data_IF_452135859913
#
_entry.id   IF_452135859913
#
_cell.length_a   1.000
_cell.length_b   1.000
_cell.length_c   1.000
_cell.angle_alpha   90.00
_cell.angle_beta   90.00
_cell.angle_gamma   90.00
#
_symmetry.space_group_name_H-M   'P 1'
#
loop_
_entity.id
_entity.type
_entity.pdbx_description
1 polymer ?
#
# COMPACT_ATOMS: atom_id res chain seq x y z
N UNK A 1 0.11 51.45 56.40
CA UNK A 1 1.11 50.66 56.95
C UNK A 1 1.05 49.37 55.51
N UNK A 2 1.57 49.81 54.51
CA UNK A 2 1.54 48.96 53.49
C UNK A 2 2.37 47.37 53.35
N UNK A 3 1.74 46.36 53.54
CA UNK A 3 2.50 45.14 53.84
C UNK A 3 2.55 44.14 52.41
N UNK A 4 4.19 44.37 51.54
CA UNK A 4 4.13 43.78 50.81
C UNK A 4 3.80 42.55 50.25
N UNK A 5 3.29 41.65 50.02
CA UNK A 5 2.81 39.96 49.77
C UNK A 5 3.66 39.97 48.31
N UNK A 6 4.98 38.61 48.80
CA UNK A 6 6.06 38.16 47.77
C UNK A 6 5.43 36.83 47.27
N UNK A 7 4.65 36.96 45.97
CA UNK A 7 4.12 35.71 45.07
C UNK A 7 5.84 35.31 44.81
N UNK A 8 6.18 34.05 45.35
CA UNK A 8 7.14 33.04 44.88
C UNK A 8 6.11 32.22 43.95
N UNK A 9 6.73 32.62 42.51
CA UNK A 9 6.28 31.84 41.61
C UNK A 9 7.53 30.39 41.44
N UNK A 10 7.34 29.43 41.44
CA UNK A 10 7.18 28.11 41.12
C UNK A 10 6.93 27.57 39.82
N UNK A 11 8.03 27.94 39.06
CA UNK A 11 8.32 27.28 37.30
C UNK A 11 8.36 26.09 37.67
N UNK A 12 7.48 25.59 37.24
CA UNK A 12 7.71 24.28 36.93
C UNK A 12 7.83 23.43 34.93
N UNK A 13 9.17 23.33 35.05
CA UNK A 13 10.17 23.11 33.63
C UNK A 13 9.63 21.89 33.42
N UNK A 14 8.55 21.62 32.60
CA UNK A 14 8.45 20.03 31.52
C UNK A 14 9.61 20.11 30.78
N UNK A 15 10.93 19.48 30.42
CA UNK A 15 11.88 19.22 29.81
C UNK A 15 11.25 17.83 28.91
N UNK A 16 10.66 18.04 28.27
CA UNK A 16 10.35 16.85 27.05
C UNK A 16 11.54 16.97 26.29
N UNK A 17 12.05 16.17 26.47
CA UNK A 17 13.46 15.05 25.88
C UNK A 17 12.96 15.52 24.23
N UNK A 18 13.42 16.36 23.73
CA UNK A 18 13.19 16.52 22.08
C UNK A 18 14.26 15.21 21.12
N UNK A 19 13.90 13.97 21.21
CA UNK A 19 14.99 13.00 20.33
C UNK A 19 15.52 14.05 19.28
N UNK A 20 16.48 14.35 19.06
CA UNK A 20 16.34 15.28 17.50
C UNK A 20 15.78 14.21 16.49
N UNK A 21 15.37 14.75 15.36
CA UNK A 21 15.17 14.48 13.84
C UNK A 21 15.78 15.52 13.35
N UNK A 22 16.95 15.50 12.78
CA UNK A 22 17.81 16.22 12.00
C UNK A 22 16.48 16.37 10.63
N UNK A 23 15.85 17.88 10.80
CA UNK A 23 15.24 18.17 9.49
C UNK A 23 16.20 18.88 9.01
N UNK A 24 16.92 18.01 7.95
CA UNK A 24 17.63 18.79 6.39
C UNK A 24 16.56 19.71 5.85
N UNK A 25 16.08 20.70 5.80
CA UNK A 25 15.88 21.80 5.29
C UNK A 25 16.65 22.14 4.07
N UNK A 26 16.10 21.60 2.70
CA UNK A 26 17.27 21.82 1.40
C UNK A 26 16.48 22.85 0.87
N UNK A 27 17.01 23.95 0.69
CA UNK A 27 16.05 25.11 0.64
C UNK A 27 15.30 24.67 -1.10
N UNK A 28 14.03 26.11 -1.58
CA UNK A 28 13.33 26.05 -2.00
C UNK A 28 14.09 26.42 -3.88
N UNK A 29 14.08 25.39 -4.44
CA UNK A 29 14.16 26.27 -6.00
C UNK A 29 12.83 26.31 -6.90
N UNK A 30 12.96 26.96 -7.97
CA UNK A 30 11.23 27.69 -8.61
C UNK A 30 10.85 26.96 -9.96
N UNK A 31 8.99 27.06 -9.61
CA UNK A 31 8.56 26.90 -10.27
C UNK A 31 8.40 25.65 -11.74
N UNK A 32 9.66 24.52 -11.58
CA UNK A 32 9.78 23.49 -11.94
C UNK A 32 8.97 21.71 -11.40
N UNK A 33 8.55 22.31 -9.94
CA UNK A 33 8.22 21.69 -8.50
C UNK A 33 6.83 21.02 -8.40
N UNK A 34 6.00 22.34 -8.88
CA UNK A 34 4.35 22.52 -8.24
C UNK A 34 4.15 21.12 -9.29
N UNK A 35 4.35 20.35 -10.35
CA UNK A 35 3.58 19.22 -10.97
C UNK A 35 4.07 18.03 -10.46
N UNK A 36 4.99 18.27 -9.69
CA UNK A 36 5.29 16.77 -8.85
C UNK A 36 5.00 16.81 -7.71
N UNK A 37 4.21 17.77 -6.54
CA UNK A 37 3.30 17.63 -6.04
C UNK A 37 2.22 17.31 -5.92
N UNK A 38 1.64 17.80 -7.15
CA UNK A 38 -0.10 17.15 -7.52
C UNK A 38 -0.09 15.36 -7.53
N UNK A 39 1.62 15.20 -8.52
CA UNK A 39 0.97 13.83 -8.85
C UNK A 39 1.46 13.42 -7.58
N UNK A 40 2.30 13.71 -6.61
CA UNK A 40 2.75 12.93 -5.88
C UNK A 40 1.33 12.48 -4.84
N UNK A 41 0.88 13.83 -4.25
CA UNK A 41 -0.73 14.06 -3.86
C UNK A 41 -1.49 12.97 -4.48
N UNK A 42 -1.49 12.97 -5.40
CA UNK A 42 -2.82 12.01 -6.42
C UNK A 42 -2.37 10.72 -6.07
N UNK A 43 -1.27 10.24 -6.11
CA UNK A 43 -0.95 8.72 -5.43
C UNK A 43 -0.92 8.23 -4.56
N UNK A 44 -1.04 9.49 -3.30
CA UNK A 44 -1.32 9.45 -2.19
C UNK A 44 -2.30 9.39 -1.39
N UNK A 45 -3.30 10.00 -2.08
CA UNK A 45 -4.66 10.16 -1.78
C UNK A 45 -5.10 8.92 -2.11
N UNK A 46 -4.85 8.17 -3.33
CA UNK A 46 -5.27 6.87 -4.02
C UNK A 46 -4.83 5.76 -3.01
N UNK A 47 -3.84 5.67 -2.33
CA UNK A 47 -2.98 4.73 -1.08
C UNK A 47 -3.42 5.04 0.10
N UNK A 48 -4.42 6.02 1.07
CA UNK A 48 -4.86 6.52 2.05
C UNK A 48 -6.11 5.32 2.02
N UNK A 49 -6.94 4.67 1.64
CA UNK A 49 -8.00 3.83 2.31
C UNK A 49 -7.18 2.40 2.15
N UNK A 50 -6.08 2.44 1.80
CA UNK A 50 -5.24 1.05 2.29
C UNK A 50 -4.43 1.20 3.25
N UNK A 51 -4.10 1.95 4.05
CA UNK A 51 -3.29 2.29 5.27
C UNK A 51 -3.48 1.27 6.77
N UNK A 52 -4.95 1.02 6.90
CA UNK A 52 -5.00 0.13 7.80
C UNK A 52 -4.95 -1.35 7.28
N UNK A 53 -4.52 -1.13 6.11
CA UNK A 53 -4.71 -3.09 5.55
C UNK A 53 -2.92 -3.49 5.03
N UNK A 54 -2.58 -2.10 4.67
CA UNK A 54 -1.11 -3.00 3.90
C UNK A 54 0.08 -1.78 3.76
N UNK A 55 -0.57 -0.68 4.41
CA UNK A 55 0.58 0.37 4.98
C UNK A 55 0.75 0.46 6.14
N UNK A 56 1.62 -0.69 6.89
CA UNK A 56 1.86 -0.49 8.63
C UNK A 56 2.52 0.32 8.48
N UNK A 57 4.31 0.77 7.57
CA UNK A 57 4.71 1.89 8.14
C UNK A 57 4.21 3.35 8.36
N UNK A 58 3.10 3.35 7.48
CA UNK A 58 2.56 4.54 6.96
C UNK A 58 1.05 5.42 7.76
N UNK A 59 0.98 4.22 8.90
CA UNK A 59 -0.48 4.39 10.06
C UNK A 59 -0.24 5.93 10.75
N UNK A 60 -1.08 6.44 10.25
CA UNK A 60 -1.29 8.48 10.48
C UNK A 60 -0.49 9.52 9.44
N UNK A 61 0.39 8.68 8.98
CA UNK A 61 1.08 9.18 7.60
C UNK A 61 0.45 10.05 6.82
N UNK A 62 -0.56 10.22 6.93
CA UNK A 62 -1.75 10.64 5.73
C UNK A 62 -3.13 11.62 6.09
N UNK A 63 -2.36 11.93 7.78
CA UNK A 63 -2.93 13.55 8.39
C UNK A 63 -2.25 14.43 8.69
N UNK A 64 -1.09 14.03 8.01
CA UNK A 64 0.08 15.66 8.16
C UNK A 64 0.38 16.13 6.93
N UNK A 65 1.57 16.73 6.99
CA UNK A 65 1.85 17.27 5.60
C UNK A 65 1.60 16.69 4.39
N UNK A 66 2.15 17.39 3.47
CA UNK A 66 2.56 16.79 2.04
C UNK A 66 3.32 15.72 1.40
N UNK A 67 3.64 14.68 1.10
CA UNK A 67 4.15 13.62 1.16
C UNK A 67 5.33 13.93 0.15
N UNK A 68 6.75 13.77 0.70
CA UNK A 68 7.82 13.67 -0.76
C UNK A 68 7.50 13.13 -1.62
N UNK A 69 8.09 13.14 -2.57
CA UNK A 69 8.02 11.89 -3.55
C UNK A 69 8.69 10.62 -3.22
N UNK A 70 9.15 11.14 -2.03
CA UNK A 70 10.25 9.18 -2.10
C UNK A 70 9.17 8.37 -0.64
N UNK A 71 8.54 9.06 -0.21
CA UNK A 71 7.40 8.56 0.76
C UNK A 71 6.18 8.20 0.54
N UNK A 72 6.01 8.78 -0.97
CA UNK A 72 5.18 8.18 -1.88
C UNK A 72 5.42 6.87 -3.02
N UNK A 73 6.86 6.72 -2.90
CA UNK A 73 7.45 5.35 -4.00
C UNK A 73 7.75 4.51 -2.88
N UNK A 74 8.05 4.92 -1.39
CA UNK A 74 7.93 3.86 -0.58
C UNK A 74 6.85 3.03 -0.03
N UNK A 75 5.95 4.01 0.56
CA UNK A 75 4.50 3.55 0.57
C UNK A 75 3.94 2.47 -0.51
N UNK A 76 3.98 3.25 -1.86
CA UNK A 76 3.26 2.25 -2.69
C UNK A 76 4.13 0.80 -2.61
N UNK A 77 5.81 1.03 -2.89
CA UNK A 77 6.40 -0.60 -2.60
C UNK A 77 6.11 -1.30 -1.44
N UNK A 78 6.00 -0.93 -0.69
CA UNK A 78 5.63 -1.29 0.97
C UNK A 78 4.09 -2.03 0.19
N UNK A 79 3.40 -1.17 0.18
CA UNK A 79 1.64 -1.92 -0.54
C UNK A 79 2.10 -3.00 -1.58
N UNK A 80 2.85 -2.90 -2.74
CA UNK A 80 2.79 -3.15 -3.91
C UNK A 80 3.60 -4.55 -3.76
N UNK A 81 4.51 -5.14 -2.81
CA UNK A 81 4.63 -6.07 -2.39
C UNK A 81 4.06 -7.18 -0.83
N UNK A 82 3.47 -6.06 -0.94
CA UNK A 82 2.12 -6.73 0.14
C UNK A 82 1.19 -7.62 -0.90
N UNK A 83 0.79 -6.93 -1.63
CA UNK A 83 -0.54 -7.27 -2.89
C UNK A 83 -0.17 -8.36 -3.48
N UNK A 84 1.18 -8.01 -4.61
CA UNK A 84 1.60 -8.95 -5.45
C UNK A 84 2.53 -9.30 -5.98
N UNK A 85 3.58 -8.44 -4.45
CA UNK A 85 5.16 -9.53 -4.45
C UNK A 85 5.30 -10.33 -4.28
N UNK A 86 6.14 -11.56 -4.22
CA UNK A 86 6.62 -13.09 -4.13
C UNK A 86 5.38 -13.61 -2.94
N UNK A 87 5.84 -12.52 -1.38
CA UNK A 87 4.71 -13.66 -0.57
C UNK A 87 3.59 -12.60 -0.62
N UNK A 88 3.20 -11.84 -1.27
CA UNK A 88 2.15 -10.88 -1.53
C UNK A 88 0.63 -11.74 -1.33
N UNK A 89 -0.33 -11.29 -1.30
CA UNK A 89 -1.98 -11.12 -1.15
C UNK A 89 -2.30 -12.07 -2.35
N UNK A 90 -2.19 -12.05 -3.59
CA UNK A 90 -2.65 -12.68 -4.63
C UNK A 90 -1.58 -13.94 -5.10
N UNK A 91 -0.19 -14.06 -4.80
CA UNK A 91 0.62 -15.22 -4.92
C UNK A 91 0.48 -15.92 -3.61
N UNK A 92 0.39 -15.66 -2.71
CA UNK A 92 0.22 -17.09 -1.45
C UNK A 92 -1.45 -16.76 -0.64
N UNK A 93 -1.75 -15.77 -0.30
CA UNK A 93 -2.92 -15.47 0.53
C UNK A 93 -4.22 -16.26 -0.27
N UNK A 94 -4.29 -15.80 -1.55
CA UNK A 94 -5.87 -16.67 -2.13
C UNK A 94 -5.49 -17.84 -2.72
N UNK A 95 -4.36 -18.02 -3.28
CA UNK A 95 -4.11 -19.27 -3.66
C UNK A 95 -4.11 -20.57 -2.63
N UNK A 96 -3.70 -20.23 -1.39
CA UNK A 96 -3.64 -21.00 -0.59
C UNK A 96 -4.63 -20.90 0.74
N UNK A 97 -5.27 -19.99 0.96
CA UNK A 97 -6.24 -19.50 2.31
C UNK A 97 -7.52 -19.55 1.66
N UNK A 98 -7.90 -19.75 0.53
CA UNK A 98 -9.57 -19.43 0.07
C UNK A 98 -8.98 -20.54 -1.40
N UNK A 99 -8.15 -20.98 -2.20
CA UNK A 99 -8.41 -21.68 -3.50
C UNK A 99 -7.78 -23.48 -2.97
N UNK A 100 -6.96 -23.36 -1.69
CA UNK A 100 -6.43 -24.62 -1.22
C UNK A 100 -5.72 -25.25 -2.56
N UNK A 101 -5.11 -24.63 -3.53
CA UNK A 101 -3.92 -24.83 -4.21
C UNK A 101 -2.83 -25.64 -4.07
N UNK A 102 -2.33 -25.33 -3.12
CA UNK A 102 -1.39 -26.41 -2.79
C UNK A 102 -1.90 -27.64 -2.37
N UNK A 103 -3.26 -27.91 -2.12
CA UNK A 103 -4.20 -29.35 -1.85
C UNK A 103 -4.28 -29.60 -3.20
N UNK A 104 -5.03 -28.79 -3.88
CA UNK A 104 -5.66 -29.02 -5.16
C UNK A 104 -5.17 -28.13 -6.35
N UNK A 105 -4.14 -28.30 -7.28
CA UNK A 105 -3.38 -27.58 -7.74
C UNK A 105 -4.16 -27.42 -9.20
N UNK A 106 -5.12 -28.48 -9.49
CA UNK A 106 -5.44 -28.50 -10.58
C UNK A 106 -7.14 -28.08 -11.07
N UNK A 107 -7.27 -26.50 -9.98
CA UNK A 107 -8.97 -26.16 -9.58
C UNK A 107 -8.45 -25.18 -11.04
N UNK A 108 -9.57 -25.12 -11.64
CA UNK A 108 -9.88 -23.70 -12.82
C UNK A 108 -9.10 -22.46 -11.76
N UNK A 109 -9.17 -22.40 -10.83
CA UNK A 109 -8.85 -20.94 -10.16
C UNK A 109 -7.66 -21.38 -9.54
N UNK A 110 -6.98 -22.63 -9.41
CA UNK A 110 -5.65 -22.31 -8.91
C UNK A 110 -4.65 -21.87 -10.45
N UNK A 111 -5.26 -22.48 -11.59
CA UNK A 111 -4.59 -22.07 -13.32
C UNK A 111 -4.68 -20.57 -13.42
N UNK A 112 -6.07 -20.39 -13.36
CA UNK A 112 -6.18 -19.06 -13.48
C UNK A 112 -5.34 -18.42 -12.52
N UNK A 113 -4.62 -18.42 -11.69
CA UNK A 113 -4.07 -17.52 -10.61
C UNK A 113 -2.86 -17.94 -11.00
N UNK A 114 -2.47 -18.95 -11.71
CA UNK A 114 -0.78 -19.04 -12.01
C UNK A 114 -0.60 -18.61 -13.39
N UNK A 115 -1.77 -18.13 -14.16
CA UNK A 115 -1.56 -17.68 -15.71
C UNK A 115 -1.63 -16.40 -15.27
N UNK A 116 -2.02 -15.95 -14.07
CA UNK A 116 -1.27 -13.97 -13.71
C UNK A 116 0.29 -13.89 -13.20
N UNK A 117 0.87 -14.82 -13.14
CA UNK A 117 2.21 -14.66 -12.96
C UNK A 117 3.06 -13.94 -13.56
N UNK A 118 3.31 -14.33 -15.01
CA UNK A 118 4.09 -13.09 -16.07
C UNK A 118 3.28 -11.42 -15.54
N UNK A 119 2.08 -11.38 -15.56
CA UNK A 119 1.60 -9.97 -15.04
C UNK A 119 2.33 -9.07 -13.83
N UNK A 120 2.13 -10.22 -12.79
CA UNK A 120 2.37 -10.43 -11.51
C UNK A 120 4.15 -9.79 -11.41
N UNK A 121 4.71 -10.57 -12.40
CA UNK A 121 6.11 -10.34 -12.19
C UNK A 121 6.77 -8.85 -12.82
N UNK A 122 6.01 -8.69 -13.82
CA UNK A 122 6.47 -6.50 -14.23
C UNK A 122 5.68 -5.77 -13.15
N UNK A 123 5.22 -6.55 -12.34
CA UNK A 123 5.10 -5.67 -11.38
C UNK A 123 6.39 -5.86 -10.42
N UNK A 124 6.42 -6.58 -9.81
CA UNK A 124 8.25 -6.49 -8.96
C UNK A 124 8.92 -6.12 -9.66
N UNK A 125 8.96 -6.44 -11.58
CA UNK A 125 10.52 -5.21 -12.07
C UNK A 125 10.30 -3.89 -11.67
N UNK A 126 8.58 -3.69 -11.71
CA UNK A 126 8.45 -2.29 -11.60
C UNK A 126 9.00 -1.42 -9.99
N UNK A 127 8.69 -2.38 -9.53
CA UNK A 127 8.86 -2.07 -7.90
C UNK A 127 10.56 -1.87 -7.39
N UNK A 128 11.51 -2.97 -8.38
CA UNK A 128 12.41 -3.04 -8.44
C UNK A 128 12.85 -1.49 -8.73
N UNK A 129 12.72 -1.13 -9.47
CA UNK A 129 13.07 0.52 -10.14
C UNK A 129 13.24 1.45 -9.68
N UNK A 130 11.95 1.44 -8.11
CA UNK A 130 11.85 2.16 -7.37
C UNK A 130 12.70 2.07 -6.09
N UNK A 131 13.84 1.11 -5.98
CA UNK A 131 14.56 0.72 -4.94
C UNK A 131 16.33 1.75 -5.45
N UNK A 132 16.27 2.65 -4.60
CA UNK A 132 17.71 3.17 -4.40
C UNK A 132 17.57 4.47 -5.24
N UNK A 133 16.54 5.10 -5.42
CA UNK A 133 16.05 6.52 -6.19
C UNK A 133 16.60 6.99 -5.84
N UNK A 134 17.52 8.62 -6.01
CA UNK A 134 17.69 9.87 -5.13
C UNK A 134 16.42 10.49 -5.19
N UNK A 135 16.43 11.63 -4.34
CA UNK A 135 15.27 12.36 -4.35
C UNK A 135 14.75 12.93 -5.73
N UNK A 136 15.64 13.68 -6.39
CA UNK A 136 15.46 13.85 -8.02
C UNK A 136 14.98 12.69 -9.07
N UNK A 137 15.52 11.54 -8.58
CA UNK A 137 15.25 10.35 -9.68
C UNK A 137 14.06 10.24 -9.25
N UNK A 138 13.13 9.95 -8.20
CA UNK A 138 12.32 9.59 -7.16
C UNK A 138 10.81 10.66 -7.51
N UNK A 139 10.90 12.07 -8.10
CA UNK A 139 10.66 12.88 -8.55
C UNK A 139 9.93 12.52 -9.63
N UNK A 140 11.24 12.48 -10.53
CA UNK A 140 11.00 12.32 -11.70
C UNK A 140 10.28 10.94 -12.27
N UNK A 141 10.74 9.59 -11.40
CA UNK A 141 10.17 8.52 -11.80
C UNK A 141 8.43 8.44 -11.16
N UNK A 142 7.92 9.24 -10.30
CA UNK A 142 6.68 9.26 -9.73
C UNK A 142 5.75 10.29 -10.87
N UNK A 143 6.59 11.26 -11.88
CA UNK A 143 5.87 12.15 -12.35
C UNK A 143 5.79 11.49 -13.58
N UNK A 144 6.53 10.87 -14.37
CA UNK A 144 6.41 9.59 -15.76
C UNK A 144 5.56 8.64 -15.05
N UNK A 145 5.28 8.34 -13.58
CA UNK A 145 4.46 6.94 -13.42
C UNK A 145 3.57 6.78 -13.13
N UNK A 146 3.26 8.16 -12.65
CA UNK A 146 1.64 8.17 -11.06
C UNK A 146 0.12 7.54 -11.54
N UNK A 147 0.33 7.89 -13.38
CA UNK A 147 -1.14 6.96 -13.75
C UNK A 147 -0.75 5.64 -14.14
N UNK A 148 0.26 5.00 -13.68
CA UNK A 148 0.45 3.48 -13.96
C UNK A 148 0.34 2.95 -12.18
N UNK A 149 0.71 4.23 -11.44
CA UNK A 149 0.62 3.39 -9.90
C UNK A 149 -0.99 3.66 -9.38
N UNK A 150 -1.51 4.91 -9.59
CA UNK A 150 -2.95 4.89 -9.71
C UNK A 150 -3.65 3.47 -10.14
N UNK A 151 -3.43 2.84 -11.46
CA UNK A 151 -4.35 2.04 -12.35
C UNK A 151 -3.86 0.71 -11.41
N UNK A 152 -2.62 0.61 -11.12
CA UNK A 152 -2.33 -0.73 -10.61
C UNK A 152 -3.09 -0.46 -9.04
N UNK A 153 -3.56 0.28 -8.20
CA UNK A 153 -4.11 0.72 -7.14
C UNK A 153 -5.55 0.17 -7.39
N UNK A 154 -6.00 0.70 -8.67
CA UNK A 154 -7.97 0.37 -9.16
C UNK A 154 -7.73 -0.88 -9.09
N UNK A 155 -6.73 -1.86 -9.87
CA UNK A 155 -6.94 -3.36 -10.48
C UNK A 155 -6.44 -4.21 -9.69
N UNK A 156 -5.40 -3.57 -8.79
CA UNK A 156 -5.15 -4.74 -8.05
C UNK A 156 -5.51 -5.12 -6.67
N UNK A 157 -5.30 -3.76 -5.23
CA UNK A 157 -5.34 -3.64 -4.76
C UNK A 157 -6.69 -4.21 -3.84
N UNK A 158 -6.99 -5.05 -3.39
CA UNK A 158 -8.44 -5.23 -2.65
C UNK A 158 -8.51 -4.15 -0.88
N UNK A 159 -9.46 -3.51 -0.94
CA UNK A 159 -9.16 -2.39 0.56
C UNK A 159 -8.93 -3.21 1.70
N UNK A 160 -9.47 -4.46 1.86
CA UNK A 160 -8.87 -5.31 2.84
C UNK A 160 -8.92 -6.34 2.64
N UNK A 161 -8.10 -7.05 3.53
CA UNK A 161 -7.05 -8.75 2.90
C UNK A 161 -8.08 -9.70 2.96
N UNK A 162 -9.11 -9.47 2.26
CA UNK A 162 -10.48 -10.31 2.89
C UNK A 162 -11.03 -11.48 1.56
N UNK A 163 -11.59 -12.37 1.43
CA UNK A 163 -12.61 -12.10 0.36
C UNK A 163 -13.21 -11.57 -0.33
N UNK A 164 -13.93 -10.42 0.38
CA UNK A 164 -14.88 -9.57 0.15
C UNK A 164 -14.48 -8.82 -0.62
N UNK A 165 -12.99 -8.17 0.21
CA UNK A 165 -11.74 -7.51 -0.41
C UNK A 165 -11.25 -7.57 -1.69
N UNK A 166 -11.15 -9.23 -2.06
CA UNK A 166 -10.27 -9.15 -2.96
C UNK A 166 -11.45 -9.32 -4.30
N UNK A 167 -13.02 -9.92 -4.23
CA UNK A 167 -13.75 -9.96 -4.97
C UNK A 167 -14.26 -8.44 -5.77
N UNK A 168 -13.94 -8.00 -4.55
CA UNK A 168 -14.18 -6.02 -5.31
C UNK A 168 -13.29 -5.44 -5.70
N UNK A 169 -11.74 -6.30 -6.41
CA UNK A 169 -10.96 -5.88 -7.26
C UNK A 169 -11.17 -5.85 -8.78
N UNK A 170 -10.68 -5.11 -10.00
CA UNK A 170 -11.00 -4.80 -10.88
C UNK A 170 -10.14 -6.48 -11.48
N UNK A 171 -8.96 -6.80 -10.88
CA UNK A 171 -8.28 -8.09 -11.16
C UNK A 171 -8.82 -9.36 -11.15
N UNK A 172 -10.15 -9.69 -9.96
CA UNK A 172 -10.92 -10.59 -9.60
C UNK A 172 -11.85 -10.45 -11.13
N UNK A 173 -12.71 -9.41 -10.43
CA UNK A 173 -14.22 -9.38 -11.68
C UNK A 173 -14.14 -9.56 -12.80
N UNK A 174 -12.77 -8.86 -13.58
CA UNK A 174 -12.02 -9.28 -14.99
C UNK A 174 -11.59 -10.73 -15.55
N UNK A 175 -10.54 -11.46 -14.78
CA UNK A 175 -9.82 -12.35 -15.01
C UNK A 175 -9.95 -13.41 -14.14
N UNK A 176 -10.41 -13.43 -12.82
CA UNK A 176 -10.17 -14.70 -11.82
C UNK A 176 -12.04 -15.11 -11.24
N UNK A 177 -13.10 -14.25 -11.35
CA UNK A 177 -14.32 -14.68 -11.28
C UNK A 177 -14.91 -15.70 -12.05
N UNK A 178 -14.74 -15.75 -13.13
CA UNK A 178 -15.25 -17.04 -13.66
C UNK A 178 -14.60 -18.75 -13.21
N UNK A 179 -13.65 -18.59 -13.21
CA UNK A 179 -12.45 -19.53 -12.97
C UNK A 179 -13.27 -20.16 -11.07
N UNK A 180 -12.89 -19.24 -10.38
CA UNK A 180 -13.49 -19.15 -9.20
C UNK A 180 -14.69 -20.20 -8.91
N UNK A 181 -15.99 -18.97 -9.78
CA UNK A 181 -17.38 -19.52 -9.71
C UNK A 181 -17.20 -21.49 -10.12
N UNK A 182 -16.62 -21.50 -11.24
CA UNK A 182 -16.51 -23.15 -11.41
C UNK A 182 -15.65 -23.66 -10.31
N UNK A 183 -14.99 -23.02 -9.58
CA UNK A 183 -14.04 -24.15 -8.51
C UNK A 183 -15.07 -24.12 -7.28
N UNK A 184 -15.79 -23.18 -7.15
CA UNK A 184 -16.96 -23.32 -6.16
C UNK A 184 -17.97 -23.80 -6.19
N UNK A 185 -18.97 -24.15 -7.16
CA UNK A 185 -20.07 -24.54 -7.74
C UNK A 185 -19.98 -25.93 -7.41
N UNK A 186 -19.21 -26.86 -6.98
CA UNK A 186 -18.38 -28.17 -6.44
C UNK A 186 -18.72 -28.21 -4.67
N UNK A 187 -20.05 -27.85 -4.20
CA UNK A 187 -20.53 -28.05 -3.01
C UNK A 187 -19.77 -29.75 -3.11
N UNK A 188 -19.02 -29.78 -1.58
CA UNK A 188 -18.71 -30.90 -0.97
C UNK A 188 -19.90 -31.21 -0.74
N UNK A 189 -20.34 -32.72 -1.17
CA UNK A 189 -22.15 -32.94 -0.94
C UNK A 189 -21.38 -33.45 0.14
N UNK A 190 -22.79 -32.60 1.23
CA UNK A 190 -22.89 -32.80 2.19
C UNK A 190 -22.85 -34.26 2.74
N UNK A 191 -21.33 -35.06 3.70
CA UNK A 191 -21.13 -35.84 3.61
C UNK A 191 -22.30 -37.03 4.74
N UNK A 192 -23.50 -36.54 4.72
CA UNK A 192 -24.90 -37.06 5.33
C UNK A 192 -25.16 -39.12 4.84
N UNK A 193 -23.79 -39.19 4.34
CA UNK A 193 -24.40 -41.03 4.12
C UNK A 193 -23.39 -41.54 4.94
N UNK A 194 -23.54 -41.16 6.32
CA UNK A 194 -23.18 -42.57 7.38
C UNK A 194 -24.04 -42.59 8.47
#
# INVERSE_FOLDING_TARGET
MKGKQVRVIVSLLVAVSTVGFLIYQYGGEPAGLATGSTKAQTVWNHMEPYTNSYLKAYDGAFDEQPPTPIDVLEAFNELGYSVTGPGGFWRTTVPNQWMGCQVNGELPACHALKSLEPELKKWDAFQEKINGLSPKQASRFLAANHKKMVRYLKTYVPAAKSETGMKATALYTKKLASAFETSGAGSLGDGDDL
#
